data_IF_725368576214
#
_entry.id   IF_725368576214
#
_cell.length_a   1.000
_cell.length_b   1.000
_cell.length_c   1.000
_cell.angle_alpha   90.00
_cell.angle_beta   90.00
_cell.angle_gamma   90.00
#
_symmetry.space_group_name_H-M   'P 1'
#
loop_
_entity.id
_entity.type
_entity.pdbx_description
1 polymer ?
#
# COMPACT_ATOMS: atom_id res chain seq x y z
N UNK A 1 2.37 -18.08 7.98
CA UNK A 1 3.23 -17.62 8.55
C UNK A 1 4.37 -16.56 7.23
N UNK A 2 3.14 -16.19 6.67
CA UNK A 2 4.23 -15.28 5.71
C UNK A 2 3.85 -13.29 5.91
N UNK A 3 3.48 -13.02 7.69
CA UNK A 3 3.18 -11.75 7.84
C UNK A 3 4.63 -10.99 7.49
N UNK A 4 5.98 -11.18 7.36
CA UNK A 4 7.25 -10.81 7.45
C UNK A 4 7.17 -10.10 5.72
N UNK A 5 6.53 -11.03 4.35
CA UNK A 5 6.41 -10.40 3.28
C UNK A 5 5.54 -9.70 3.25
N UNK A 6 4.10 -9.99 3.85
CA UNK A 6 2.74 -8.78 4.13
C UNK A 6 3.54 -7.84 4.30
N UNK A 7 4.00 -7.69 5.54
CA UNK A 7 4.42 -6.10 5.95
C UNK A 7 5.73 -5.72 4.80
N UNK A 8 6.61 -6.24 4.36
CA UNK A 8 7.56 -6.05 3.21
C UNK A 8 6.74 -5.01 2.18
N UNK A 9 5.83 -5.77 1.78
CA UNK A 9 4.37 -5.51 0.46
C UNK A 9 3.89 -3.64 1.02
N UNK A 10 3.50 -4.17 2.82
CA UNK A 10 2.93 -2.82 3.26
C UNK A 10 3.81 -1.55 2.97
N UNK A 11 5.42 -1.62 3.21
CA UNK A 11 6.12 -0.67 3.36
C UNK A 11 6.79 -0.33 2.40
N UNK A 12 6.45 -1.16 1.60
CA UNK A 12 6.62 -0.98 0.02
C UNK A 12 5.36 -0.33 -0.81
N UNK A 13 4.42 -0.42 -0.47
CA UNK A 13 3.00 0.16 -0.65
C UNK A 13 3.27 1.82 -0.42
N UNK A 14 3.36 1.69 1.11
CA UNK A 14 3.71 3.14 2.00
C UNK A 14 4.58 3.85 0.61
N UNK A 15 6.19 3.25 0.49
CA UNK A 15 7.38 4.27 -0.33
C UNK A 15 6.94 4.11 -1.24
N UNK A 16 5.66 3.99 -2.09
CA UNK A 16 5.46 4.31 -3.48
C UNK A 16 4.36 5.53 -3.51
N UNK A 17 3.08 5.67 -2.31
CA UNK A 17 2.34 6.59 -2.44
C UNK A 17 3.23 7.63 -1.60
N UNK A 18 4.66 7.66 -1.00
CA UNK A 18 5.34 8.67 0.05
C UNK A 18 5.91 9.66 -1.90
N UNK A 19 6.90 8.81 -2.40
CA UNK A 19 6.81 9.15 -3.93
C UNK A 19 6.23 9.79 -4.82
N UNK A 20 4.70 9.21 -5.35
CA UNK A 20 3.78 9.86 -5.11
C UNK A 20 4.08 11.40 -4.99
N UNK A 21 3.35 11.19 -3.34
CA UNK A 21 3.09 12.64 -2.65
C UNK A 21 4.56 13.97 -2.96
N UNK A 22 5.95 13.19 -3.15
CA UNK A 22 6.58 14.04 -3.24
C UNK A 22 6.84 14.65 -4.35
N UNK A 23 6.14 13.91 -5.70
CA UNK A 23 6.15 14.00 -7.64
C UNK A 23 4.95 14.94 -7.67
N UNK A 24 3.99 14.64 -7.17
CA UNK A 24 2.95 15.38 -7.19
C UNK A 24 2.61 16.90 -6.32
N UNK A 25 3.69 17.16 -5.33
CA UNK A 25 3.78 18.78 -4.69
C UNK A 25 4.30 19.63 -5.91
N UNK A 26 3.76 20.78 -5.58
CA UNK A 26 4.07 21.79 -6.79
C UNK A 26 5.23 22.99 -5.82
N UNK A 27 5.63 22.81 -4.16
CA UNK A 27 6.43 23.67 -3.94
C UNK A 27 7.10 22.60 -2.63
N UNK A 28 8.05 22.79 -2.25
CA UNK A 28 8.50 22.11 -1.17
C UNK A 28 7.49 22.09 0.13
N UNK A 29 7.12 22.76 0.55
CA UNK A 29 6.21 22.30 1.53
C UNK A 29 5.07 21.53 1.69
N UNK A 30 4.35 21.71 0.05
CA UNK A 30 3.33 20.76 -0.25
C UNK A 30 3.91 18.70 -0.39
N UNK A 31 5.24 19.20 -1.38
CA UNK A 31 5.84 17.95 -1.55
C UNK A 31 5.95 17.41 0.08
N UNK A 32 6.15 18.02 1.33
CA UNK A 32 6.67 17.56 2.42
C UNK A 32 5.64 17.01 2.81
N UNK A 33 4.14 17.33 2.88
CA UNK A 33 3.34 17.17 3.15
C UNK A 33 2.34 16.27 2.62
N UNK A 34 2.33 16.34 1.37
CA UNK A 34 1.70 14.90 0.34
C UNK A 34 3.00 13.62 0.98
N UNK A 35 3.90 13.98 0.74
CA UNK A 35 5.13 12.66 0.36
C UNK A 35 5.31 12.20 1.92
N UNK A 36 4.99 12.78 3.29
CA UNK A 36 5.23 12.17 4.47
C UNK A 36 3.67 11.90 4.99
N UNK A 37 2.80 12.91 4.86
CA UNK A 37 1.12 12.26 5.23
C UNK A 37 0.50 11.21 4.55
N UNK A 38 0.78 11.92 3.08
CA UNK A 38 0.02 10.49 2.25
C UNK A 38 0.23 9.10 3.18
N UNK A 39 1.38 8.52 3.18
CA UNK A 39 2.12 7.37 4.16
C UNK A 39 1.92 7.40 5.13
N UNK A 40 1.50 8.46 6.25
CA UNK A 40 1.33 8.24 7.67
C UNK A 40 -0.16 8.00 7.70
N UNK A 41 -1.45 8.86 6.96
CA UNK A 41 -2.77 8.78 7.02
C UNK A 41 -2.95 7.18 6.20
N UNK A 42 -2.17 6.51 5.63
CA UNK A 42 -2.73 5.01 5.24
C UNK A 42 -2.34 4.30 5.80
N UNK A 43 -1.02 4.30 6.66
CA UNK A 43 -1.08 3.83 7.82
C UNK A 43 -1.73 3.62 9.21
N UNK A 44 -2.40 4.75 9.31
CA UNK A 44 -3.00 4.86 10.51
C UNK A 44 -4.50 4.18 10.26
N UNK A 45 -4.78 4.47 9.03
CA UNK A 45 -6.06 4.02 8.63
C UNK A 45 -6.14 2.09 8.26
N UNK A 46 -4.85 1.90 7.86
CA UNK A 46 -4.77 0.40 7.94
C UNK A 46 -4.10 -0.23 9.62
N UNK A 47 -3.85 0.33 10.52
CA UNK A 47 -3.45 0.30 11.68
C UNK A 47 -4.74 -0.10 12.56
N UNK A 48 -5.48 0.90 12.35
CA UNK A 48 -7.14 0.88 12.91
C UNK A 48 -8.11 0.08 12.38
N UNK A 49 -7.96 -0.25 11.29
CA UNK A 49 -9.13 -1.12 10.09
C UNK A 49 -8.41 -2.62 9.31
N UNK A 50 -7.06 -2.37 8.93
CA UNK A 50 -6.54 -3.37 8.75
C UNK A 50 -5.78 -4.59 8.96
N UNK A 51 -5.02 -4.30 10.42
CA UNK A 51 -4.38 -5.45 10.67
C UNK A 51 -4.83 -6.19 12.01
N UNK A 52 -3.91 -7.48 11.69
CA UNK A 52 -4.43 -8.48 12.71
C UNK A 52 -5.02 -8.40 14.35
N UNK A 53 -4.34 -6.66 14.49
CA UNK A 53 -4.61 -6.43 15.62
C UNK A 53 -5.75 -5.07 16.04
N UNK A 54 -5.76 -4.95 14.79
CA UNK A 54 -6.93 -3.74 14.53
C UNK A 54 -7.83 -2.99 15.57
N UNK A 55 -7.89 -2.09 16.13
CA UNK A 55 -8.78 -1.82 17.48
C UNK A 55 -10.33 -1.45 16.65
N UNK A 56 -10.53 -1.62 15.58
CA UNK A 56 -11.71 -1.59 14.93
C UNK A 56 -11.71 -2.52 14.40
N UNK A 57 -12.12 -4.15 14.01
CA UNK A 57 -12.25 -5.10 13.45
C UNK A 57 -13.30 -5.09 12.15
N UNK A 58 -12.70 -4.84 11.19
CA UNK A 58 -13.59 -4.95 9.81
C UNK A 58 -14.44 -6.35 9.55
N UNK A 59 -15.84 -6.01 8.85
CA UNK A 59 -16.09 -7.50 8.41
C UNK A 59 -15.17 -7.66 7.03
N UNK A 60 -14.90 -9.24 6.74
CA UNK A 60 -14.35 -9.81 5.78
C UNK A 60 -14.27 -9.08 4.85
N UNK A 61 -15.83 -8.79 4.11
CA UNK A 61 -15.06 -8.12 2.58
C UNK A 61 -15.22 -6.36 2.26
N UNK A 62 -15.04 -5.64 3.87
CA UNK A 62 -14.75 -4.19 3.79
C UNK A 62 -13.28 -4.74 4.22
N UNK A 63 -12.88 -5.31 5.01
CA UNK A 63 -10.96 -5.73 5.32
C UNK A 63 -10.43 -5.88 3.83
N UNK A 64 -11.32 -6.65 3.00
CA UNK A 64 -10.42 -6.90 1.48
C UNK A 64 -10.55 -5.99 0.54
N UNK A 65 -11.75 -5.12 0.86
CA UNK A 65 -11.99 -3.89 -0.34
C UNK A 65 -10.48 -2.38 0.39
N UNK A 66 -10.19 -2.17 1.53
CA UNK A 66 -9.58 -1.77 2.61
C UNK A 66 -7.96 -2.36 1.76
N UNK A 67 -7.79 -3.46 1.86
CA UNK A 67 -6.50 -4.12 1.57
C UNK A 67 -6.28 -3.92 -0.56
N UNK A 68 -7.25 -4.15 -1.07
CA UNK A 68 -7.50 -4.18 -2.72
C UNK A 68 -6.99 -1.87 -2.92
N UNK A 69 -7.51 -1.52 -1.73
CA UNK A 69 -6.63 -0.19 -2.00
C UNK A 69 -5.52 0.17 -1.98
N UNK A 70 -5.27 -0.29 -0.60
CA UNK A 70 -3.68 -0.20 -0.18
C UNK A 70 -2.83 -0.85 -0.77
N UNK A 71 -2.95 -2.28 -1.81
CA UNK A 71 -2.38 -2.33 -2.48
C UNK A 71 -2.51 -2.14 -4.12
N UNK A 72 -3.44 -2.34 -4.37
CA UNK A 72 -3.72 -1.27 -5.92
C UNK A 72 -3.59 -0.02 -6.47
N UNK A 73 -3.77 0.37 -5.45
CA UNK A 73 -3.67 2.22 -5.58
C UNK A 73 -2.04 2.56 -6.27
N UNK A 74 -1.28 2.06 -4.94
CA UNK A 74 0.34 1.85 -5.44
C UNK A 74 0.34 1.80 -6.66
N UNK A 75 0.06 0.24 -7.70
CA UNK A 75 0.42 0.28 -8.52
C UNK A 75 -0.01 1.32 -10.05
N UNK A 76 -1.45 1.53 -10.06
CA UNK A 76 -1.76 3.06 -10.43
C UNK A 76 -0.68 3.96 -10.24
N UNK A 77 -0.72 4.79 -9.06
CA UNK A 77 0.08 5.63 -8.97
C UNK A 77 1.83 5.69 -9.76
N UNK A 78 2.60 4.25 -9.73
CA UNK A 78 3.49 4.26 -10.14
C UNK A 78 3.48 4.31 -12.15
N UNK A 79 2.05 3.60 -12.49
CA UNK A 79 2.01 3.74 -13.98
C UNK A 79 1.20 4.91 -14.24
N UNK A 80 0.78 6.42 -13.31
CA UNK A 80 0.92 7.86 -13.63
C UNK A 80 1.74 8.40 -13.30
N UNK A 81 3.12 8.03 -12.55
CA UNK A 81 4.57 8.49 -12.59
C UNK A 81 5.07 8.28 -13.78
N UNK A 82 4.63 7.23 -14.51
CA UNK A 82 5.59 6.91 -16.00
C UNK A 82 6.84 6.05 -15.79
N UNK A 83 6.98 5.56 -14.11
CA UNK A 83 7.63 4.21 -13.90
C UNK A 83 7.47 3.22 -14.14
N UNK A 84 6.79 2.32 -15.63
CA UNK A 84 6.40 1.07 -15.98
C UNK A 84 7.48 0.53 -15.36
N UNK A 85 8.38 0.31 -15.61
CA UNK A 85 9.15 -0.75 -14.79
C UNK A 85 8.87 -1.03 -13.29
N UNK A 86 9.40 0.14 -12.09
CA UNK A 86 8.67 -0.20 -11.05
C UNK A 86 7.22 -0.52 -10.57
N UNK A 87 6.33 -0.10 -11.72
CA UNK A 87 4.97 -0.91 -11.72
C UNK A 87 4.62 -2.09 -11.57
N UNK A 88 5.40 -2.72 -12.26
CA UNK A 88 5.32 -4.09 -12.95
C UNK A 88 6.24 -4.82 -11.98
N UNK A 89 7.23 -4.61 -11.48
CA UNK A 89 8.13 -5.40 -10.49
C UNK A 89 6.93 -5.08 -8.89
N UNK A 90 6.75 -3.93 -8.50
CA UNK A 90 5.66 -3.88 -7.51
C UNK A 90 4.76 -4.55 -7.29
N UNK A 91 3.95 -4.61 -8.56
CA UNK A 91 2.55 -5.23 -9.06
C UNK A 91 2.59 -6.96 -8.91
N UNK A 92 4.09 -7.36 -9.35
CA UNK A 92 3.93 -8.72 -9.87
C UNK A 92 4.21 -9.57 -8.06
N UNK A 93 4.78 -8.68 -7.80
CA UNK A 93 5.12 -8.82 -5.96
C UNK A 93 3.87 -8.65 -5.33
N UNK A 94 2.89 -8.14 -5.56
CA UNK A 94 1.63 -8.13 -5.09
C UNK A 94 0.86 -9.20 -5.49
N UNK A 95 1.15 -9.64 -6.54
CA UNK A 95 0.34 -10.89 -6.64
C UNK A 95 0.77 -11.61 -6.85
N UNK A 96 2.09 -11.89 -6.68
CA UNK A 96 2.86 -13.36 -6.36
C UNK A 96 2.67 -13.62 -4.42
N UNK A 97 2.53 -12.68 -3.75
CA UNK A 97 1.92 -12.73 -2.70
C UNK A 97 0.70 -12.72 -1.90
N UNK A 98 -0.22 -12.21 -2.97
CA UNK A 98 -1.57 -12.43 -2.89
C UNK A 98 -2.11 -13.73 -2.93
N UNK A 99 -1.18 -14.87 -4.48
CA UNK A 99 -1.22 -16.04 -4.57
C UNK A 99 -0.86 -17.04 -3.52
N UNK A 100 0.31 -16.74 -2.84
CA UNK A 100 0.86 -17.21 -2.26
C UNK A 100 0.23 -17.47 -0.85
N UNK A 101 -0.51 -16.55 -0.23
CA UNK A 101 -1.86 -16.19 0.54
C UNK A 101 -2.52 -17.15 0.59
N UNK A 102 -3.25 -17.17 -0.44
CA UNK A 102 -4.50 -17.85 -1.09
C UNK A 102 -4.10 -19.55 -1.40
N UNK A 103 -2.80 -19.83 -1.41
CA UNK A 103 -2.23 -21.68 -1.18
C UNK A 103 -2.24 -21.83 -0.01
N UNK A 104 -2.08 -20.73 1.08
CA UNK A 104 -1.16 -21.71 2.01
C UNK A 104 -2.47 -20.97 2.95
N UNK A 105 -3.88 -21.46 2.96
CA UNK A 105 -4.66 -21.09 3.77
C UNK A 105 -4.36 -20.42 5.47
N UNK A 106 -3.83 -18.89 5.11
CA UNK A 106 -4.48 -18.06 5.76
C UNK A 106 -5.19 -17.00 6.29
#
# INVERSE_FOLDING_TARGET
MNLFLRFLLELCALAVYGYWGFKTGNTGITKGILGIGTPLVIAIIWGLFGSPKATIPLSAPLHLLLEIFVFLIPVVLLFLLGTVGSAWIFGCIVILNRILMYFWDQ
#
